data_IF_605081088415
#
_entry.id   IF_605081088415
#
_cell.length_a   1.000
_cell.length_b   1.000
_cell.length_c   1.000
_cell.angle_alpha   90.00
_cell.angle_beta   90.00
_cell.angle_gamma   90.00
#
_symmetry.space_group_name_H-M   'P 1'
#
loop_
_entity.id
_entity.type
_entity.pdbx_description
1 polymer ?
#
# COMPACT_ATOMS: atom_id res chain seq x y z
N UNK A 1 -10.62 14.51 -2.38
CA UNK A 1 -8.95 14.04 -3.37
C UNK A 1 -7.92 14.34 -2.56
N UNK A 2 -7.81 15.27 -1.98
CA UNK A 2 -6.19 15.37 -0.83
C UNK A 2 -6.44 14.75 -0.30
N UNK A 3 -7.99 14.68 0.60
CA UNK A 3 -7.99 13.74 1.86
C UNK A 3 -8.29 12.17 1.82
N UNK A 4 -8.16 11.73 1.11
CA UNK A 4 -8.12 10.44 0.51
C UNK A 4 -6.45 10.02 0.53
N UNK A 5 -5.72 10.82 -0.21
CA UNK A 5 -4.49 10.08 -0.08
C UNK A 5 -3.74 10.32 1.69
N UNK A 6 -4.08 11.03 2.27
CA UNK A 6 -3.79 11.17 3.48
C UNK A 6 -3.99 10.17 4.59
N UNK A 7 -5.68 9.84 4.20
CA UNK A 7 -6.17 8.65 4.86
C UNK A 7 -5.59 7.29 4.79
N UNK A 8 -5.14 7.17 3.45
CA UNK A 8 -4.43 6.17 2.79
C UNK A 8 -3.31 5.74 3.48
N UNK A 9 -2.20 6.84 3.47
CA UNK A 9 -1.09 6.71 3.81
C UNK A 9 -1.01 6.42 4.75
N UNK A 10 -1.98 7.15 6.24
CA UNK A 10 -2.37 6.99 7.67
C UNK A 10 -2.91 5.19 7.75
N UNK A 11 -3.33 4.35 6.49
CA UNK A 11 -3.94 3.26 6.58
C UNK A 11 -2.77 2.35 6.53
N UNK A 12 -1.72 2.81 5.23
CA UNK A 12 -0.74 2.08 5.38
C UNK A 12 -0.20 2.06 6.07
N UNK A 13 0.29 3.13 6.23
CA UNK A 13 1.70 3.19 7.88
C UNK A 13 1.42 2.83 9.28
N UNK A 14 0.24 2.59 9.09
CA UNK A 14 -0.39 1.52 10.48
C UNK A 14 -0.22 -0.05 10.45
N UNK A 15 -0.64 -0.22 8.84
CA UNK A 15 -0.79 -1.79 8.39
C UNK A 15 1.06 -2.01 8.20
N UNK A 16 2.05 -1.48 7.96
CA UNK A 16 3.16 -1.69 8.21
C UNK A 16 4.06 -1.74 9.59
N UNK A 17 3.58 -0.67 10.27
CA UNK A 17 3.74 -1.13 11.80
C UNK A 17 3.02 -2.12 12.32
N UNK A 18 2.09 -2.40 12.09
CA UNK A 18 1.25 -3.48 12.83
C UNK A 18 2.45 -4.96 12.13
N UNK A 19 2.65 -5.00 11.23
CA UNK A 19 3.79 -6.18 10.34
C UNK A 19 4.99 -6.14 11.16
N UNK A 20 5.44 -5.11 11.26
CA UNK A 20 7.37 -4.54 12.00
C UNK A 20 6.48 -5.08 13.67
N UNK A 21 5.47 -4.96 13.89
CA UNK A 21 4.74 -5.10 16.00
C UNK A 21 5.48 -4.12 16.35
N UNK A 22 5.99 -2.69 16.03
CA UNK A 22 5.50 -1.25 16.05
C UNK A 22 4.88 -0.10 16.24
N UNK A 23 5.26 1.04 16.49
CA UNK A 23 4.26 1.76 16.05
C UNK A 23 4.78 2.29 14.26
N UNK A 24 2.94 3.03 14.02
CA UNK A 24 2.86 3.73 12.38
C UNK A 24 4.14 3.86 11.93
N UNK A 25 4.64 3.92 10.52
CA UNK A 25 5.71 4.49 10.09
C UNK A 25 5.51 6.06 10.00
N UNK A 26 6.23 6.45 9.53
CA UNK A 26 6.21 7.58 8.73
C UNK A 26 6.03 7.83 7.36
N UNK A 27 5.40 8.72 6.94
CA UNK A 27 5.37 9.22 5.15
C UNK A 27 6.29 8.65 4.78
N UNK A 28 7.22 8.75 4.43
CA UNK A 28 8.30 8.80 4.11
C UNK A 28 9.14 8.23 4.67
N UNK A 29 9.40 6.90 5.30
CA UNK A 29 9.89 6.39 6.44
C UNK A 29 9.90 4.91 5.44
N UNK A 30 11.12 4.42 4.86
CA UNK A 30 11.14 3.17 4.24
C UNK A 30 11.35 1.74 4.88
N UNK A 31 10.10 0.84 4.27
CA UNK A 31 9.54 -0.26 5.53
C UNK A 31 11.01 -0.94 5.53
N UNK A 32 11.91 -1.62 4.77
CA UNK A 32 12.93 -2.37 4.75
C UNK A 32 14.03 -2.08 5.72
N UNK A 33 14.49 -0.65 5.78
CA UNK A 33 15.23 0.15 6.83
C UNK A 33 14.83 -0.06 8.29
N UNK A 34 13.64 -0.17 8.38
CA UNK A 34 12.46 -0.40 9.61
C UNK A 34 12.75 -2.03 9.94
N UNK A 35 13.43 -2.80 9.12
CA UNK A 35 13.66 -4.15 9.09
C UNK A 35 12.54 -5.41 9.35
N UNK A 36 11.73 -4.67 8.13
CA UNK A 36 10.78 -5.60 7.17
C UNK A 36 11.83 -6.00 5.90
N UNK A 37 11.16 -7.32 5.28
CA UNK A 37 11.83 -8.44 4.81
C UNK A 37 10.51 -8.77 3.40
N UNK A 38 10.73 -9.50 2.66
CA UNK A 38 9.97 -10.14 1.19
C UNK A 38 9.19 -10.39 2.56
N UNK A 39 8.67 -11.75 3.12
CA UNK A 39 7.85 -11.92 3.74
C UNK A 39 6.34 -11.15 4.10
N UNK A 40 7.35 -10.17 5.01
CA UNK A 40 6.95 -9.39 5.95
C UNK A 40 6.00 -8.04 4.80
N UNK A 41 7.16 -8.03 3.58
CA UNK A 41 6.34 -6.78 2.80
C UNK A 41 4.99 -7.46 1.83
N UNK A 42 4.98 -8.89 1.47
CA UNK A 42 4.17 -9.78 0.65
C UNK A 42 3.07 -9.96 1.65
N UNK A 43 3.10 -10.07 3.05
CA UNK A 43 1.96 -9.82 4.55
C UNK A 43 0.99 -8.15 4.25
N UNK A 44 1.89 -7.06 4.47
CA UNK A 44 1.23 -5.92 3.85
C UNK A 44 0.48 -6.15 2.82
N UNK A 45 0.93 -6.10 1.59
CA UNK A 45 0.27 -6.00 0.38
C UNK A 45 -0.95 -6.95 0.33
N UNK A 46 -0.92 -8.43 0.96
CA UNK A 46 -2.48 -8.93 1.07
C UNK A 46 -3.23 -8.43 2.15
N UNK A 47 -2.51 -7.79 3.74
CA UNK A 47 -3.64 -6.98 3.99
C UNK A 47 -4.72 -6.07 3.68
N UNK A 48 -3.53 -4.74 2.68
CA UNK A 48 -3.95 -4.04 1.97
C UNK A 48 -5.09 -4.58 1.01
N UNK A 49 -4.46 -5.40 -0.16
CA UNK A 49 -5.70 -5.60 -1.02
C UNK A 49 -6.87 -6.39 -0.08
N UNK A 50 -7.02 -7.14 0.80
CA UNK A 50 -8.10 -7.60 1.50
C UNK A 50 -8.75 -6.48 2.04
N UNK A 51 -8.09 -5.39 2.37
CA UNK A 51 -8.73 -4.21 3.05
C UNK A 51 -9.88 -3.17 1.87
N UNK A 52 -9.45 -3.30 1.09
CA UNK A 52 -9.60 -2.36 -0.12
C UNK A 52 -10.66 -2.96 -1.46
N UNK A 53 -10.31 -4.13 -1.45
CA UNK A 53 -11.87 -5.17 -2.29
C UNK A 53 -11.92 -4.66 -3.62
N UNK A 54 -10.89 -4.67 -4.26
CA UNK A 54 -10.60 -4.46 -5.80
C UNK A 54 -11.92 -4.95 -6.35
N UNK A 55 -13.05 -4.22 -7.26
CA UNK A 55 -13.74 -4.30 -8.17
C UNK A 55 -13.75 -4.76 -9.31
N UNK A 56 -13.58 -5.71 -10.38
CA UNK A 56 -13.78 -6.19 -11.60
C UNK A 56 -12.65 -7.20 -11.80
N UNK A 57 -13.14 -7.97 -13.38
CA UNK A 57 -12.01 -8.40 -13.91
C UNK A 57 -10.48 -8.55 -13.74
N UNK A 58 -9.80 -9.19 -12.99
CA UNK A 58 -7.95 -8.92 -12.57
C UNK A 58 -7.89 -7.52 -11.93
N UNK A 59 -8.75 -6.81 -11.20
CA UNK A 59 -8.51 -5.70 -10.38
C UNK A 59 -7.09 -5.96 -9.47
N UNK A 60 -7.64 -7.20 -8.74
CA UNK A 60 -7.18 -8.05 -7.51
C UNK A 60 -5.30 -7.97 -7.72
N UNK A 61 -5.32 -8.71 -8.91
CA UNK A 61 -3.79 -8.96 -9.60
C UNK A 61 -3.14 -7.78 -10.00
N UNK A 62 -3.96 -6.72 -10.95
CA UNK A 62 -3.02 -5.65 -10.99
C UNK A 62 -2.95 -4.73 -9.90
N UNK A 63 -3.65 -4.37 -9.31
CA UNK A 63 -3.55 -3.47 -7.91
C UNK A 63 -2.35 -4.55 -6.76
N UNK A 64 -2.18 -5.52 -7.37
CA UNK A 64 -0.97 -6.30 -6.36
C UNK A 64 -0.01 -6.41 -6.96
N UNK A 65 0.15 -6.69 -8.61
CA UNK A 65 1.28 -6.23 -9.21
C UNK A 65 1.60 -4.93 -9.34
N UNK A 66 1.23 -3.67 -9.38
CA UNK A 66 1.38 -2.05 -9.03
C UNK A 66 2.33 -2.37 -7.38
N UNK A 67 1.44 -2.91 -7.00
CA UNK A 67 2.15 -2.27 -4.84
C UNK A 67 3.04 -3.24 -4.98
N UNK A 68 3.43 -4.47 -6.14
CA UNK A 68 4.69 -5.44 -5.54
C UNK A 68 5.91 -4.48 -6.07
N UNK A 69 5.48 -3.63 -7.62
CA UNK A 69 6.41 -2.95 -8.09
C UNK A 69 6.54 -1.54 -7.15
N UNK A 70 6.00 -0.98 -6.70
CA UNK A 70 5.89 0.52 -5.86
C UNK A 70 6.83 -0.18 -4.35
N UNK A 71 6.46 -0.88 -3.58
CA UNK A 71 7.62 -1.47 -2.45
C UNK A 71 8.38 -1.71 -2.93
N UNK A 72 8.93 -1.93 -3.75
CA UNK A 72 10.41 -2.47 -3.96
C UNK A 72 11.43 -1.77 -4.60
N UNK A 73 10.60 -0.31 -5.38
CA UNK A 73 10.88 1.24 -5.65
C UNK A 73 10.97 2.00 -4.79
N UNK A 74 10.27 2.40 -3.66
CA UNK A 74 9.93 3.08 -2.41
C UNK A 74 8.99 2.37 -1.75
N UNK A 75 9.60 1.88 -0.77
CA UNK A 75 9.27 1.14 1.06
C UNK A 75 8.00 2.19 1.52
N UNK A 76 8.28 3.74 0.74
CA UNK A 76 6.78 4.21 2.06
C UNK A 76 5.80 4.27 1.85
N UNK A 77 4.82 4.52 2.94
CA UNK A 77 3.66 4.37 3.19
C UNK A 77 3.32 5.54 2.41
N UNK A 78 3.70 6.64 1.79
CA UNK A 78 3.44 7.77 0.95
C UNK A 78 3.43 6.85 -0.52
N UNK A 79 4.17 6.46 -0.98
CA UNK A 79 4.49 5.50 -2.25
C UNK A 79 2.75 4.18 -2.64
N UNK A 80 2.99 3.59 -1.65
CA UNK A 80 1.91 2.79 -1.45
C UNK A 80 0.31 3.33 -1.94
N UNK A 81 0.58 4.55 -1.10
CA UNK A 81 -0.94 4.94 -0.72
C UNK A 81 -1.42 5.83 -1.96
N UNK A 82 -0.30 6.15 -2.89
CA UNK A 82 -0.24 6.78 -4.51
C UNK A 82 -0.72 5.80 -5.21
N UNK A 83 -0.17 4.73 -5.22
CA UNK A 83 -0.75 3.05 -6.09
C UNK A 83 -1.68 2.97 -5.75
N UNK A 84 -2.95 3.34 -4.58
CA UNK A 84 -3.77 2.71 -4.43
C UNK A 84 -4.91 3.97 -4.63
N UNK A 85 -4.36 5.05 -4.57
CA UNK A 85 -5.30 6.46 -5.54
C UNK A 85 -5.38 6.20 -7.02
N UNK A 86 -4.03 5.78 -7.53
CA UNK A 86 -4.61 6.00 -8.82
C UNK A 86 -4.61 5.02 -9.36
N UNK A 87 -4.90 3.67 -9.05
CA UNK A 87 -5.86 2.58 -9.16
C UNK A 87 -7.03 2.84 -8.87
N UNK A 88 -7.37 3.48 -8.39
CA UNK A 88 -8.71 3.97 -8.11
C UNK A 88 -9.64 5.00 -9.04
N UNK A 89 -8.51 5.93 -9.48
CA UNK A 89 -8.85 6.53 -10.19
C UNK A 89 -8.71 6.29 -11.85
N UNK A 90 -8.22 4.88 -12.09
CA UNK A 90 -8.50 4.29 -13.39
C UNK A 90 -9.70 3.32 -13.66
N UNK A 91 -10.48 3.51 -12.37
CA UNK A 91 -11.97 2.49 -12.53
C UNK A 91 -12.87 2.86 -12.68
N UNK A 92 -12.29 4.69 -12.59
CA UNK A 92 -13.67 5.42 -12.31
C UNK A 92 -14.29 5.74 -14.26
N UNK A 93 -12.93 5.45 -14.86
CA UNK A 93 -13.19 6.34 -16.31
C UNK A 93 -13.83 4.92 -17.68
N UNK A 94 -14.84 4.18 -17.47
CA UNK A 94 -15.66 3.65 -18.18
C UNK A 94 -16.96 3.69 -18.06
#
# INVERSE_FOLDING_TARGET
>A
MTDDIGELMSVVAHTMGDVLLRAPLAPTEDFFDCGGDSMRAVEVLSRLIERYEPVGEDAVERLRSELLTAIFDDASPAALASVIVDHRGVEVET
#
